data_IF_358725605017
#
_entry.id   IF_358725605017
#
_cell.length_a   1.000
_cell.length_b   1.000
_cell.length_c   1.000
_cell.angle_alpha   90.00
_cell.angle_beta   90.00
_cell.angle_gamma   90.00
#
_symmetry.space_group_name_H-M   'P 1'
#
loop_
_entity.id
_entity.type
_entity.pdbx_description
1 polymer ?
#
# COMPACT_ATOMS: atom_id res chain seq x y z
N UNK A 1 -15.74 -0.88 26.29
CA UNK A 1 -16.74 -2.41 25.92
C UNK A 1 -18.10 -2.01 26.30
N UNK A 2 -19.13 -1.15 27.16
CA UNK A 2 -20.15 -1.11 27.37
C UNK A 2 -20.74 -0.08 26.32
N UNK A 3 -20.53 0.85 25.44
CA UNK A 3 -21.05 1.58 24.54
C UNK A 3 -21.86 0.91 23.41
N UNK A 4 -20.86 0.05 22.95
CA UNK A 4 -20.84 -0.40 21.47
C UNK A 4 -21.91 -1.61 21.59
N UNK A 5 -22.14 -2.44 22.81
CA UNK A 5 -23.22 -3.67 23.29
C UNK A 5 -24.67 -2.76 23.30
N UNK A 6 -25.25 -1.48 23.36
CA UNK A 6 -26.43 -0.94 23.45
C UNK A 6 -26.48 -0.79 21.96
N UNK A 7 -26.14 -0.22 21.01
CA UNK A 7 -26.04 -0.11 19.36
C UNK A 7 -26.25 -1.48 18.57
N UNK A 8 -25.40 -2.36 19.24
CA UNK A 8 -25.65 -3.71 18.97
C UNK A 8 -26.71 -4.46 18.98
N UNK A 9 -27.05 -4.28 20.04
CA UNK A 9 -29.01 -4.65 20.70
C UNK A 9 -29.87 -4.24 20.46
N UNK A 10 -29.76 -2.47 20.16
CA UNK A 10 -30.72 -2.49 19.46
C UNK A 10 -30.76 -2.24 17.83
N UNK A 11 -29.97 -2.74 16.98
CA UNK A 11 -30.19 -3.38 15.72
C UNK A 11 -30.66 -4.83 16.23
N UNK A 12 -30.57 -5.13 16.85
CA UNK A 12 -30.77 -6.58 16.94
C UNK A 12 -32.09 -6.89 17.32
N UNK A 13 -32.66 -6.10 18.47
CA UNK A 13 -33.91 -5.58 19.10
C UNK A 13 -34.90 -4.62 17.65
N UNK A 14 -34.37 -3.80 16.55
CA UNK A 14 -34.92 -3.53 15.58
C UNK A 14 -35.18 -4.58 14.86
N UNK A 15 -34.44 -5.99 14.45
CA UNK A 15 -34.70 -7.03 13.59
C UNK A 15 -35.41 -8.03 13.89
N UNK A 16 -35.71 -8.07 15.70
CA UNK A 16 -36.44 -9.42 16.33
C UNK A 16 -38.14 -8.83 16.59
N UNK A 17 -38.12 -7.35 16.32
CA UNK A 17 -39.18 -6.94 16.62
C UNK A 17 -40.34 -6.89 15.39
N UNK A 18 -39.72 -6.40 14.27
CA UNK A 18 -40.14 -6.66 12.56
C UNK A 18 -40.95 -7.82 12.54
N UNK A 19 -40.40 -8.88 12.81
CA UNK A 19 -40.76 -10.26 12.36
C UNK A 19 -42.20 -10.56 13.37
N UNK A 20 -42.01 -10.05 14.35
CA UNK A 20 -43.08 -10.35 16.00
C UNK A 20 -44.49 -9.39 15.45
N UNK A 21 -44.42 -8.18 14.88
CA UNK A 21 -45.51 -7.26 14.33
C UNK A 21 -46.07 -8.26 13.50
N UNK A 22 -45.73 -9.26 12.45
CA UNK A 22 -46.00 -9.24 11.16
C UNK A 22 -46.29 -10.59 11.40
N UNK A 23 -46.42 -11.41 12.50
CA UNK A 23 -47.08 -12.49 12.78
C UNK A 23 -46.50 -13.80 12.31
N UNK A 24 -45.33 -13.17 11.24
CA UNK A 24 -44.45 -15.03 10.79
C UNK A 24 -43.20 -15.60 11.98
N UNK A 25 -43.82 -16.80 12.56
CA UNK A 25 -43.29 -17.65 13.24
C UNK A 25 -42.10 -18.27 12.62
N UNK A 26 -41.66 -17.50 11.77
CA UNK A 26 -40.05 -18.47 11.06
C UNK A 26 -38.85 -17.87 10.69
N UNK A 27 -38.18 -17.63 11.94
CA UNK A 27 -36.61 -17.60 11.41
C UNK A 27 -36.42 -17.45 13.45
N UNK A 28 -35.76 -18.86 13.80
CA UNK A 28 -34.32 -19.01 14.56
C UNK A 28 -33.19 -18.94 14.04
N UNK A 29 -33.31 -17.17 14.69
CA UNK A 29 -32.72 -16.34 14.58
C UNK A 29 -30.77 -16.88 15.57
N UNK A 30 -29.77 -17.84 15.31
CA UNK A 30 -29.03 -18.43 16.13
C UNK A 30 -28.00 -17.06 15.87
N UNK A 31 -28.33 -16.46 17.07
CA UNK A 31 -27.23 -15.30 17.50
C UNK A 31 -25.38 -15.75 17.54
N UNK A 32 -25.33 -16.74 17.87
CA UNK A 32 -24.03 -17.24 18.42
C UNK A 32 -23.57 -17.52 16.59
N UNK A 33 -24.09 -17.93 15.65
CA UNK A 33 -23.64 -18.48 14.73
C UNK A 33 -23.64 -16.90 13.72
N UNK A 34 -24.33 -15.97 14.36
CA UNK A 34 -24.48 -14.34 13.37
C UNK A 34 -23.06 -13.76 13.83
N UNK A 35 -23.03 -13.68 14.90
CA UNK A 35 -22.12 -13.16 15.96
C UNK A 35 -20.45 -13.78 15.77
N UNK A 36 -20.07 -15.87 15.55
CA UNK A 36 -19.53 -16.26 14.69
C UNK A 36 -19.17 -15.86 13.26
N UNK A 37 -19.96 -16.01 12.48
CA UNK A 37 -20.17 -15.66 10.58
C UNK A 37 -19.29 -13.74 11.31
N UNK A 38 -19.85 -13.28 11.99
CA UNK A 38 -19.34 -11.54 12.21
C UNK A 38 -17.74 -11.44 12.69
N UNK A 39 -17.22 -12.51 13.52
CA UNK A 39 -16.23 -12.28 14.05
C UNK A 39 -14.64 -13.21 13.01
N UNK A 40 -15.55 -13.79 12.38
CA UNK A 40 -14.55 -15.00 11.37
C UNK A 40 -14.61 -14.19 10.24
N UNK A 41 -14.87 -13.11 9.46
CA UNK A 41 -15.25 -12.61 7.92
C UNK A 41 -13.83 -12.24 7.64
N UNK A 42 -12.86 -12.04 8.42
CA UNK A 42 -11.85 -11.38 8.13
C UNK A 42 -10.75 -10.98 8.61
N UNK A 43 -9.87 -11.96 8.34
CA UNK A 43 -8.75 -11.61 8.59
C UNK A 43 -7.76 -10.62 7.70
N UNK A 44 -7.66 -9.69 8.63
CA UNK A 44 -6.88 -8.23 8.60
C UNK A 44 -5.64 -8.29 8.91
N UNK A 45 -5.12 -9.20 9.18
CA UNK A 45 -3.65 -9.31 9.60
C UNK A 45 -2.66 -9.14 8.50
N UNK A 46 -1.97 -8.62 8.37
CA UNK A 46 -0.56 -8.31 7.37
C UNK A 46 0.27 -6.60 7.12
N UNK A 47 0.52 -6.72 6.37
CA UNK A 47 1.50 -5.63 6.10
C UNK A 47 0.53 -5.13 4.52
N UNK A 48 0.21 -3.96 4.38
CA UNK A 48 -0.10 -3.05 3.30
C UNK A 48 0.90 -1.78 2.82
N UNK A 49 0.85 -1.59 1.49
CA UNK A 49 1.37 -0.79 1.03
C UNK A 49 0.41 0.20 0.37
N UNK A 50 0.99 1.65 -0.03
CA UNK A 50 -0.44 2.10 -0.92
C UNK A 50 -0.14 2.11 -2.34
N UNK A 51 -1.25 1.62 -2.71
CA UNK A 51 -1.49 1.58 -4.66
C UNK A 51 -1.72 2.93 -4.95
N UNK A 52 -2.76 4.00 -3.92
CA UNK A 52 -3.50 5.05 -4.94
C UNK A 52 -3.53 5.65 -3.79
N UNK A 53 -3.30 7.30 -3.83
CA UNK A 53 -3.44 8.53 -2.68
C UNK A 53 -3.82 9.35 -3.14
N UNK A 54 -5.29 9.93 -2.06
CA UNK A 54 -6.07 11.00 -2.70
C UNK A 54 -5.62 11.88 -1.59
N UNK A 55 -5.68 13.79 -1.91
CA UNK A 55 -5.73 14.80 -1.01
C UNK A 55 -6.98 15.75 -1.31
N UNK A 56 -8.14 15.72 -0.28
CA UNK A 56 -9.20 16.22 -0.17
C UNK A 56 -9.63 15.89 -1.29
N UNK A 57 -9.93 14.54 -1.45
CA UNK A 57 -10.97 13.70 -2.48
C UNK A 57 -10.53 13.30 -4.09
N UNK A 58 -9.67 14.47 -4.27
CA UNK A 58 -8.70 14.35 -5.63
C UNK A 58 -7.80 13.07 -5.76
N UNK A 59 -7.50 12.36 -6.66
CA UNK A 59 -6.60 11.70 -6.80
C UNK A 59 -5.17 12.00 -7.37
N UNK A 60 -4.06 12.08 -6.30
CA UNK A 60 -3.13 13.00 -6.74
C UNK A 60 -1.87 12.02 -7.08
N UNK A 61 -1.16 12.23 -7.84
CA UNK A 61 -0.17 11.25 -8.25
C UNK A 61 0.92 11.57 -7.09
N UNK A 62 1.78 9.76 -6.67
CA UNK A 62 2.45 9.45 -6.01
C UNK A 62 3.71 9.72 -6.41
N UNK A 63 4.33 11.10 -5.49
CA UNK A 63 5.83 11.65 -5.65
C UNK A 63 6.93 11.09 -4.77
N UNK A 64 6.19 12.26 -3.61
CA UNK A 64 7.13 11.88 -2.10
C UNK A 64 6.65 12.39 -1.11
N UNK A 65 5.50 12.16 -1.41
CA UNK A 65 4.47 11.94 -0.08
C UNK A 65 4.89 10.62 0.97
N UNK A 66 5.52 10.77 1.84
CA UNK A 66 6.19 9.75 3.00
C UNK A 66 5.05 8.96 3.08
N UNK A 67 4.10 9.10 3.52
CA UNK A 67 2.67 8.03 3.38
C UNK A 67 2.83 7.06 2.65
N UNK A 68 2.87 7.44 1.79
CA UNK A 68 2.97 6.08 0.28
C UNK A 68 3.79 5.40 0.31
N UNK A 69 5.12 5.73 1.25
CA UNK A 69 6.05 5.16 1.25
C UNK A 69 5.98 4.19 2.80
N UNK A 70 5.54 4.20 3.27
CA UNK A 70 5.12 3.67 4.70
C UNK A 70 4.30 2.20 4.65
N UNK A 71 4.82 1.31 5.69
CA UNK A 71 3.98 -0.31 5.87
C UNK A 71 3.29 -0.11 6.89
N UNK A 72 1.78 -0.11 6.10
CA UNK A 72 0.75 -0.45 7.37
C UNK A 72 0.46 -2.08 7.94
N UNK A 73 0.82 -2.37 9.03
CA UNK A 73 0.92 -3.89 9.34
C UNK A 73 -0.41 -3.56 10.49
N UNK A 74 -1.12 -4.82 10.24
CA UNK A 74 -2.09 -5.23 11.26
C UNK A 74 -1.62 -6.49 12.04
N UNK A 75 -1.66 -6.44 13.23
CA UNK A 75 -1.15 -7.73 13.87
C UNK A 75 -2.34 -8.45 15.08
N UNK A 76 -2.57 -9.46 14.97
CA UNK A 76 -3.42 -10.28 16.08
C UNK A 76 -5.30 -9.52 15.56
N UNK A 77 -5.62 -8.68 14.68
CA UNK A 77 -6.11 -8.44 14.63
C UNK A 77 -6.44 -7.21 15.48
N UNK A 78 -5.63 -7.08 16.56
CA UNK A 78 -5.56 -5.64 17.42
C UNK A 78 -4.60 -4.62 17.55
N UNK A 79 -3.88 -4.85 16.89
CA UNK A 79 -2.82 -3.62 16.72
C UNK A 79 -2.29 -3.20 15.40
N UNK A 80 -2.48 -1.85 14.90
CA UNK A 80 -1.95 -1.70 13.81
C UNK A 80 -1.10 -0.43 13.73
N UNK A 81 0.39 -0.85 13.15
CA UNK A 81 0.83 -0.66 13.28
C UNK A 81 1.86 0.46 11.91
N UNK A 82 2.37 1.54 11.53
CA UNK A 82 2.90 2.60 10.75
C UNK A 82 4.43 2.75 10.52
N UNK A 83 5.03 1.66 9.67
CA UNK A 83 6.06 1.75 9.74
C UNK A 83 7.23 2.30 8.78
N UNK A 84 8.57 2.93 8.71
CA UNK A 84 9.03 3.20 7.62
C UNK A 84 10.89 3.45 8.43
N UNK A 85 11.22 2.60 6.95
CA UNK A 85 12.83 2.40 7.13
C UNK A 85 13.47 1.29 8.54
N UNK A 86 11.85 0.26 8.64
CA UNK A 86 12.60 -0.74 10.06
C UNK A 86 12.00 -0.11 10.74
N UNK A 87 11.82 1.57 10.95
CA UNK A 87 11.17 2.00 12.33
C UNK A 87 9.28 1.83 12.35
N UNK A 88 8.99 1.57 13.88
CA UNK A 88 7.29 1.75 14.05
C UNK A 88 7.69 3.59 14.55
N UNK A 89 6.73 3.88 13.27
CA UNK A 89 6.37 5.53 13.82
C UNK A 89 5.67 5.84 14.50
N UNK A 90 4.23 4.65 14.43
CA UNK A 90 2.89 5.24 15.05
C UNK A 90 2.53 3.46 15.49
N UNK A 91 1.82 3.65 16.48
CA UNK A 91 1.08 2.43 17.09
C UNK A 91 -0.06 2.04 17.72
N UNK A 92 -1.35 1.94 17.29
CA UNK A 92 -2.91 2.28 17.38
C UNK A 92 -3.21 0.74 18.09
N UNK A 93 -4.24 1.30 18.89
CA UNK A 93 -5.14 -0.49 19.39
C UNK A 93 -6.03 -0.73 18.38
N UNK A 94 -6.60 -1.02 17.87
CA UNK A 94 -7.78 -1.61 17.31
C UNK A 94 -8.99 -1.61 18.36
N UNK A 95 -10.11 -0.76 18.43
CA UNK A 95 -10.82 -1.05 19.26
C UNK A 95 -11.91 -1.90 18.65
N UNK A 96 -12.44 -1.56 17.63
CA UNK A 96 -13.48 -2.43 17.19
C UNK A 96 -13.00 -2.48 15.43
N UNK A 97 -13.92 -3.58 15.25
CA UNK A 97 -13.67 -3.86 13.52
C UNK A 97 -15.42 -4.28 13.40
N UNK A 98 -15.51 -3.70 12.34
CA UNK A 98 -17.87 -3.72 11.70
C UNK A 98 -17.49 -3.63 10.39
N UNK A 99 -17.63 -4.77 9.90
CA UNK A 99 -18.20 -5.08 8.05
C UNK A 99 -17.02 -3.89 7.76
N UNK A 100 -16.01 -4.48 7.94
CA UNK A 100 -14.60 -3.83 7.56
C UNK A 100 -13.88 -2.57 7.98
N UNK A 101 -14.79 -2.08 8.59
CA UNK A 101 -14.13 -0.40 9.13
C UNK A 101 -13.16 -0.73 10.87
N UNK A 102 -12.33 -0.48 10.91
CA UNK A 102 -11.34 -0.46 12.00
C UNK A 102 -11.46 0.97 12.62
N UNK A 103 -11.94 0.89 13.81
CA UNK A 103 -11.93 2.26 14.26
C UNK A 103 -10.22 1.91 15.97
N UNK A 104 -9.89 2.84 16.04
CA UNK A 104 -8.64 3.30 16.97
C UNK A 104 -8.81 3.88 18.16
N UNK A 105 -8.61 3.52 19.54
CA UNK A 105 -8.64 3.80 20.37
C UNK A 105 -8.30 5.21 20.77
N UNK A 106 -8.72 5.76 21.46
CA UNK A 106 -8.56 7.49 21.50
C UNK A 106 -8.09 8.42 20.01
N UNK A 107 -8.40 7.67 18.77
CA UNK A 107 -7.84 8.65 17.95
C UNK A 107 -9.56 8.55 16.95
N UNK A 108 -9.69 9.80 16.67
CA UNK A 108 -10.95 10.21 15.59
C UNK A 108 -10.10 10.61 14.49
N UNK A 109 -8.88 10.78 13.87
CA UNK A 109 -8.16 11.62 13.28
C UNK A 109 -8.25 10.36 12.04
N UNK A 110 -7.72 9.25 12.40
CA UNK A 110 -7.27 8.38 11.71
C UNK A 110 -8.77 6.90 11.45
N UNK A 111 -8.84 6.45 10.52
CA UNK A 111 -9.95 5.23 10.54
C UNK A 111 -8.96 4.30 9.34
N UNK A 112 -9.48 3.30 9.46
CA UNK A 112 -9.32 2.28 8.27
C UNK A 112 -10.28 1.75 7.61
N UNK A 113 -11.00 1.44 6.33
CA UNK A 113 -11.65 0.24 5.79
C UNK A 113 -11.04 -0.41 4.70
N UNK A 114 -11.76 -1.71 4.71
CA UNK A 114 -11.60 -2.89 4.03
C UNK A 114 -12.57 -2.75 3.10
N UNK A 115 -12.25 -2.94 1.47
CA UNK A 115 -13.21 -3.19 0.53
C UNK A 115 -13.34 -4.71 0.44
N UNK A 116 -14.76 -5.40 -0.20
CA UNK A 116 -14.60 -6.92 -0.44
C UNK A 116 -13.43 -7.65 -1.12
N UNK A 117 -12.68 -6.97 -1.66
CA UNK A 117 -11.36 -7.32 -2.59
C UNK A 117 -10.53 -7.16 -1.40
N UNK A 118 -10.73 -6.66 0.23
CA UNK A 118 -9.46 -6.98 1.12
C UNK A 118 -8.19 -5.81 0.51
N UNK A 119 -8.80 -4.87 -0.17
CA UNK A 119 -7.89 -3.79 0.01
C UNK A 119 -8.19 -2.63 0.93
N UNK A 120 -7.57 -2.12 1.80
CA UNK A 120 -7.66 -1.29 2.56
C UNK A 120 -7.44 0.29 2.52
N UNK A 121 -8.54 0.95 2.56
CA UNK A 121 -8.44 2.36 2.91
C UNK A 121 -8.13 3.09 4.36
N UNK A 122 -7.00 3.75 4.25
CA UNK A 122 -6.90 4.29 5.70
C UNK A 122 -7.31 6.21 4.81
N UNK A 123 -7.98 6.47 5.47
CA UNK A 123 -8.53 8.10 5.65
C UNK A 123 -7.75 8.57 6.88
N UNK A 124 -7.03 10.00 6.80
CA UNK A 124 -6.19 10.57 7.71
C UNK A 124 -6.81 12.17 7.81
N UNK A 125 -6.84 12.60 8.60
CA UNK A 125 -7.97 13.76 8.77
C UNK A 125 -6.54 14.93 9.53
N UNK A 126 -5.98 16.21 8.80
CA UNK A 126 -5.43 17.25 9.61
C UNK A 126 -6.40 18.38 9.34
N UNK A 127 -5.54 19.16 10.51
CA UNK A 127 -6.81 20.12 10.53
C UNK A 127 -7.06 21.18 8.59
N UNK A 128 -5.82 21.16 7.53
CA UNK A 128 -5.49 21.64 6.40
C UNK A 128 -6.51 20.97 5.53
N UNK A 129 -6.80 19.41 6.02
CA UNK A 129 -6.86 18.67 4.43
C UNK A 129 -6.71 17.22 4.98
N UNK A 130 -7.57 16.61 4.44
CA UNK A 130 -8.29 14.72 4.72
C UNK A 130 -7.11 14.30 3.77
N UNK A 131 -6.33 13.14 3.80
CA UNK A 131 -5.35 12.13 3.36
C UNK A 131 -6.61 10.72 3.01
N UNK A 132 -7.08 10.40 1.97
CA UNK A 132 -7.16 8.80 1.82
C UNK A 132 -6.20 8.32 1.12
N UNK A 133 -5.55 6.82 1.73
CA UNK A 133 -4.75 5.75 1.22
C UNK A 133 -5.44 4.43 0.70
N UNK A 134 -5.71 4.51 -0.88
CA UNK A 134 -5.86 3.40 -0.74
C UNK A 134 -4.61 2.18 -1.06
N UNK A 135 -4.70 1.05 -0.38
CA UNK A 135 -3.90 0.69 0.13
C UNK A 135 -4.34 -1.41 -0.54
N UNK A 136 -2.83 -2.33 -0.72
CA UNK A 136 -3.07 -3.28 -1.33
C UNK A 136 -2.19 -4.02 -0.35
N UNK A 137 -2.95 -5.20 -0.07
CA UNK A 137 -2.12 -6.52 0.97
C UNK A 137 -1.05 -6.67 0.24
N UNK A 138 0.46 -6.74 1.32
CA UNK A 138 1.92 -7.15 0.76
C UNK A 138 1.48 -8.60 0.52
N UNK A 139 1.99 -9.18 -0.91
CA UNK A 139 1.74 -10.94 -0.91
C UNK A 139 3.18 -11.22 -0.72
N UNK A 140 3.60 -12.39 -0.62
CA UNK A 140 4.47 -13.69 -0.09
C UNK A 140 5.62 -12.60 -1.76
N UNK A 141 6.72 -13.89 -1.43
CA UNK A 141 7.88 -13.22 -2.15
C UNK A 141 7.66 -13.45 -4.07
N UNK A 142 8.21 -12.62 -4.29
CA UNK A 142 8.14 -12.47 -5.99
C UNK A 142 9.34 -13.25 -6.94
N UNK A 143 9.14 -14.50 -6.11
CA UNK A 143 10.31 -15.16 -6.93
C UNK A 143 10.81 -14.46 -8.72
N UNK A 144 9.63 -14.74 -9.38
CA UNK A 144 9.88 -14.59 -11.02
C UNK A 144 10.30 -12.72 -11.07
N UNK A 145 10.76 -12.36 -9.75
CA UNK A 145 11.38 -10.97 -10.09
C UNK A 145 12.61 -11.08 -9.69
N UNK A 146 13.46 -12.29 -9.30
CA UNK A 146 14.62 -12.17 -8.35
C UNK A 146 15.81 -12.20 -9.25
N UNK A 147 16.29 -11.04 -9.29
CA UNK A 147 17.32 -10.76 -10.44
C UNK A 147 18.12 -9.38 -10.67
N UNK A 148 19.22 -9.52 -11.29
CA UNK A 148 19.80 -8.32 -11.58
C UNK A 148 18.82 -7.29 -12.43
N UNK A 149 19.37 -5.98 -12.27
CA UNK A 149 18.26 -5.21 -13.88
C UNK A 149 19.05 -4.17 -13.73
N UNK A 150 19.25 -4.20 -15.12
CA UNK A 150 20.03 -2.73 -15.47
C UNK A 150 19.13 -1.72 -16.56
N UNK A 151 19.95 -0.55 -16.37
CA UNK A 151 18.77 0.38 -17.68
C UNK A 151 18.68 -0.23 -19.32
N UNK A 152 17.74 -0.06 -19.57
CA UNK A 152 17.13 -0.31 -21.16
C UNK A 152 16.71 0.54 -21.57
N UNK A 153 15.98 1.79 -21.16
CA UNK A 153 15.30 2.52 -21.96
C UNK A 153 14.43 4.00 -20.57
N UNK A 154 14.74 5.34 -21.19
CA UNK A 154 13.78 6.27 -20.90
C UNK A 154 12.90 6.61 -21.62
N UNK A 155 11.63 6.72 -21.36
CA UNK A 155 10.95 7.98 -21.73
C UNK A 155 10.16 9.08 -21.38
N UNK A 156 10.24 10.16 -22.18
CA UNK A 156 10.30 11.33 -22.30
C UNK A 156 9.07 11.76 -22.70
N UNK A 157 7.84 12.32 -22.19
CA UNK A 157 6.85 12.47 -23.28
C UNK A 157 6.62 11.07 -24.08
N UNK A 158 5.91 11.53 -25.49
CA UNK A 158 6.29 10.46 -26.28
C UNK A 158 7.33 9.57 -26.86
N UNK A 159 8.67 10.34 -26.73
CA UNK A 159 10.01 9.56 -27.37
C UNK A 159 10.53 8.82 -26.21
N UNK A 160 11.11 7.16 -27.53
CA UNK A 160 11.78 6.42 -26.09
C UNK A 160 12.91 6.14 -26.77
N UNK A 161 14.04 6.72 -25.87
CA UNK A 161 15.56 6.72 -25.41
C UNK A 161 16.28 5.56 -24.62
N UNK A 162 16.79 4.89 -26.05
CA UNK A 162 17.50 3.79 -25.23
C UNK A 162 19.13 3.48 -25.32
N UNK A 163 19.62 5.00 -25.34
CA UNK A 163 21.16 5.21 -25.38
C UNK A 163 20.83 5.79 -24.04
N UNK A 164 21.86 5.11 -22.85
CA UNK A 164 22.05 6.61 -21.73
C UNK A 164 22.18 7.64 -22.30
N UNK A 165 21.66 8.49 -21.53
CA UNK A 165 22.36 10.38 -21.88
C UNK A 165 23.14 10.14 -21.34
N UNK A 166 24.39 10.94 -22.18
CA UNK A 166 25.59 11.28 -22.12
C UNK A 166 25.48 12.53 -20.85
N UNK A 167 26.67 12.60 -19.80
CA UNK A 167 27.14 13.59 -19.07
C UNK A 167 26.63 14.79 -19.63
N UNK A 168 26.27 16.09 -19.65
CA UNK A 168 26.55 17.03 -20.07
C UNK A 168 26.12 18.60 -18.89
N UNK A 169 26.47 19.74 -19.67
CA UNK A 169 26.03 21.00 -18.83
C UNK A 169 24.77 21.18 -18.30
N UNK A 170 24.06 20.75 -18.99
CA UNK A 170 22.32 20.87 -18.21
C UNK A 170 21.93 20.41 -17.46
N UNK A 171 21.75 20.77 -15.74
CA UNK A 171 21.49 20.07 -14.96
C UNK A 171 20.49 18.78 -15.06
N UNK A 172 19.17 18.71 -15.75
CA UNK A 172 18.14 18.13 -15.98
C UNK A 172 18.77 16.90 -16.56
N UNK A 173 19.70 16.97 -17.23
CA UNK A 173 20.19 15.95 -17.83
C UNK A 173 21.25 15.04 -17.32
N UNK A 174 22.01 15.83 -16.23
CA UNK A 174 22.68 14.81 -14.99
C UNK A 174 21.72 13.95 -14.36
N UNK A 175 20.07 14.18 -14.11
CA UNK A 175 19.53 13.86 -13.45
C UNK A 175 19.23 11.73 -14.40
N UNK A 176 19.11 12.49 -15.76
CA UNK A 176 18.69 11.19 -16.18
C UNK A 176 20.06 10.01 -16.21
N UNK A 177 21.34 10.94 -16.51
CA UNK A 177 22.27 10.29 -16.65
C UNK A 177 22.55 9.17 -15.49
N UNK A 178 22.67 9.88 -14.16
CA UNK A 178 22.97 9.40 -12.75
C UNK A 178 21.77 7.64 -12.77
N UNK A 179 20.60 8.15 -13.07
CA UNK A 179 19.88 7.16 -13.26
C UNK A 179 19.66 6.00 -14.09
N UNK A 180 20.41 6.22 -15.56
CA UNK A 180 20.61 5.43 -16.54
C UNK A 180 22.26 4.71 -15.57
N UNK A 181 22.50 4.61 -14.69
CA UNK A 181 23.45 4.23 -14.16
C UNK A 181 23.38 3.25 -13.10
N UNK A 182 22.09 3.37 -12.60
CA UNK A 182 21.44 2.45 -11.24
C UNK A 182 21.24 0.91 -11.73
N UNK A 183 21.94 0.27 -11.23
CA UNK A 183 21.08 -0.79 -10.86
C UNK A 183 20.62 -1.65 -9.78
N UNK A 184 19.43 -2.60 -10.15
CA UNK A 184 18.60 -3.04 -8.97
C UNK A 184 18.76 -4.41 -9.19
N UNK A 185 19.34 -4.96 -7.61
CA UNK A 185 18.79 -6.48 -7.15
C UNK A 185 18.32 -6.88 -6.55
N UNK A 186 16.95 -7.57 -6.96
CA UNK A 186 16.15 -8.14 -6.17
C UNK A 186 16.27 -9.85 -5.48
N UNK A 187 16.86 -9.50 -4.48
CA UNK A 187 17.15 -10.51 -3.43
C UNK A 187 16.70 -11.15 -2.97
N UNK A 188 16.41 -12.77 -2.68
CA UNK A 188 15.68 -13.95 -1.79
C UNK A 188 14.96 -13.62 -0.29
N UNK A 189 15.56 -12.91 0.49
CA UNK A 189 15.21 -12.16 1.50
C UNK A 189 14.33 -10.80 1.01
N UNK A 190 13.61 -10.62 0.45
CA UNK A 190 12.92 -9.37 0.07
C UNK A 190 13.76 -7.96 0.24
N UNK A 191 14.72 -8.33 -0.52
CA UNK A 191 15.50 -7.17 0.17
C UNK A 191 16.13 -6.41 -1.71
N UNK A 192 15.62 -5.55 -2.21
CA UNK A 192 16.02 -4.93 -3.03
C UNK A 192 17.84 -4.35 -3.03
N UNK A 193 19.00 -4.25 -3.53
CA UNK A 193 19.93 -3.55 -3.75
C UNK A 193 20.06 -2.73 -4.38
N UNK A 194 20.33 -1.32 -4.57
CA UNK A 194 20.28 -0.51 -5.71
C UNK A 194 21.99 -0.16 -5.46
N UNK A 195 22.24 -0.15 -6.76
CA UNK A 195 23.65 0.37 -6.95
C UNK A 195 23.64 1.68 -7.81
N UNK A 196 23.90 2.45 -7.14
CA UNK A 196 24.41 3.78 -7.86
C UNK A 196 26.02 4.18 -8.66
N UNK A 197 25.66 4.33 -9.74
CA UNK A 197 26.77 5.35 -10.87
C UNK A 197 27.73 5.05 -9.98
N UNK A 198 27.94 6.20 -9.11
CA UNK A 198 29.27 5.77 -8.24
C UNK A 198 29.73 4.67 -7.54
N UNK A 199 28.99 3.64 -7.44
CA UNK A 199 29.19 2.21 -6.65
C UNK A 199 28.88 1.93 -5.27
N UNK A 200 28.26 2.84 -5.22
CA UNK A 200 27.41 2.84 -3.56
C UNK A 200 25.93 2.08 -4.02
N UNK A 201 26.09 1.78 -2.82
CA UNK A 201 25.02 0.47 -2.25
C UNK A 201 23.81 0.90 -1.71
N UNK A 202 23.09 0.90 -1.88
CA UNK A 202 21.69 1.24 -0.81
C UNK A 202 20.76 -0.07 -0.86
N UNK A 203 20.70 -0.86 0.37
CA UNK A 203 19.65 -2.06 0.37
C UNK A 203 18.98 -1.51 1.59
N UNK A 204 17.54 -1.98 1.03
CA UNK A 204 16.72 -1.75 1.44
C UNK A 204 15.41 -2.94 1.70
N UNK A 205 14.30 -3.39 2.51
CA UNK A 205 13.68 -4.01 2.53
C UNK A 205 12.23 -3.73 1.62
N UNK A 206 11.69 -4.78 0.97
CA UNK A 206 10.24 -4.26 0.19
C UNK A 206 9.22 -4.88 0.63
N UNK A 207 8.28 -4.77 0.30
CA UNK A 207 6.75 -5.42 0.37
C UNK A 207 6.74 -5.04 -1.17
N UNK A 208 5.85 -6.20 -1.55
CA UNK A 208 5.58 -6.52 -2.82
C UNK A 208 3.49 -6.93 -2.61
N UNK A 209 3.36 -6.56 -4.03
CA UNK A 209 2.05 -6.29 -4.16
C UNK A 209 0.96 -7.77 -5.17
N UNK A 210 0.29 -7.83 -5.14
CA UNK A 210 -0.14 -8.71 -6.25
C UNK A 210 -0.54 -7.99 -7.55
N UNK A 211 -0.34 -6.64 -7.69
CA UNK A 211 -0.40 -5.71 -8.72
C UNK A 211 1.15 -6.04 -9.22
N UNK A 212 2.09 -6.49 -8.88
CA UNK A 212 3.58 -6.71 -9.23
C UNK A 212 4.18 -4.89 -8.74
N UNK A 213 3.37 -4.41 -8.04
CA UNK A 213 4.03 -3.19 -7.41
C UNK A 213 5.39 -3.45 -6.50
N UNK A 214 6.52 -3.72 -6.29
CA UNK A 214 7.53 -3.65 -5.06
C UNK A 214 7.16 -1.60 -4.69
N UNK A 215 7.29 -2.17 -3.39
CA UNK A 215 7.63 -1.03 -2.60
C UNK A 215 8.71 -0.97 -1.18
N UNK A 216 9.33 0.02 -1.62
CA UNK A 216 10.72 -0.02 -0.29
C UNK A 216 10.63 1.37 0.58
N UNK A 217 11.38 1.99 1.55
CA UNK A 217 11.13 3.58 2.31
C UNK A 217 11.28 4.17 0.96
N UNK A 218 12.22 4.25 -0.01
CA UNK A 218 12.98 5.40 -1.23
C UNK A 218 12.20 5.42 -2.26
N UNK A 219 11.96 3.97 -2.11
CA UNK A 219 11.40 3.53 -4.10
C UNK A 219 10.19 2.82 -4.30
N UNK A 220 9.63 3.00 -5.78
CA UNK A 220 8.09 2.63 -6.09
C UNK A 220 8.87 2.06 -7.27
N UNK A 221 8.90 0.71 -7.82
CA UNK A 221 9.15 -0.27 -8.47
C UNK A 221 7.54 -0.71 -9.40
N UNK A 222 6.88 -0.71 -10.46
CA UNK A 222 6.53 -1.17 -11.37
C UNK A 222 6.57 -2.33 -11.80
N UNK A 223 6.89 -3.51 -11.85
CA UNK A 223 7.25 -4.31 -12.93
C UNK A 223 5.97 -5.04 -13.85
N UNK A 224 6.37 -4.95 -15.30
CA UNK A 224 5.60 -4.59 -16.20
C UNK A 224 5.21 -6.44 -16.80
N UNK A 225 6.50 -6.74 -16.22
CA UNK A 225 6.68 -8.60 -17.03
C UNK A 225 7.68 -9.17 -15.73
N UNK A 226 7.98 -10.28 -15.94
CA UNK A 226 9.11 -10.55 -15.08
C UNK A 226 10.11 -10.37 -15.63
N UNK A 227 10.87 -9.70 -16.78
CA UNK A 227 12.18 -9.24 -17.45
C UNK A 227 12.15 -7.61 -17.06
N UNK A 228 10.80 -6.45 -17.09
CA UNK A 228 11.19 -5.77 -16.85
C UNK A 228 10.45 -4.88 -15.94
N UNK A 229 11.10 -3.90 -15.43
CA UNK A 229 11.05 -3.03 -13.73
C UNK A 229 10.72 -1.52 -14.78
N UNK A 230 9.71 -0.77 -14.51
CA UNK A 230 9.69 0.56 -14.63
C UNK A 230 9.57 1.24 -13.13
N UNK A 231 10.28 2.59 -13.17
CA UNK A 231 10.48 3.57 -12.34
C UNK A 231 9.78 4.30 -12.98
N UNK A 232 8.85 5.44 -12.36
CA UNK A 232 8.13 6.83 -12.81
C UNK A 232 8.97 8.04 -12.03
N UNK A 233 9.56 8.13 -12.82
CA UNK A 233 10.31 9.53 -11.88
C UNK A 233 9.45 10.85 -12.38
N UNK A 234 8.42 11.60 -12.11
CA UNK A 234 7.21 12.64 -11.51
C UNK A 234 8.08 14.05 -11.33
N UNK A 235 8.68 14.71 -12.51
CA UNK A 235 8.87 16.17 -12.73
C UNK A 235 7.63 16.66 -12.87
N UNK A 236 7.47 17.97 -11.93
CA UNK A 236 6.16 18.84 -11.96
C UNK A 236 6.16 19.52 -13.74
N UNK A 237 7.24 19.12 -14.49
CA UNK A 237 6.97 19.69 -15.99
C UNK A 237 7.09 18.66 -17.28
N UNK A 238 7.38 17.48 -16.60
CA UNK A 238 7.84 16.79 -17.62
C UNK A 238 8.09 14.86 -17.01
N UNK A 239 6.73 13.72 -17.01
CA UNK A 239 6.60 13.00 -17.13
C UNK A 239 8.37 11.63 -17.40
N UNK A 240 8.80 11.38 -16.90
CA UNK A 240 9.74 10.23 -17.27
C UNK A 240 9.78 9.07 -16.68
N UNK A 241 9.27 8.10 -17.45
CA UNK A 241 9.48 6.56 -17.46
C UNK A 241 10.85 5.86 -17.29
N UNK A 242 11.56 5.49 -16.30
CA UNK A 242 13.02 4.22 -16.64
C UNK A 242 12.43 3.00 -16.67
N UNK A 243 13.02 2.46 -17.72
CA UNK A 243 12.29 0.90 -17.83
C UNK A 243 14.19 0.27 -17.43
N UNK A 244 13.90 -0.55 -16.86
CA UNK A 244 14.85 -1.64 -16.41
C UNK A 244 15.15 -3.05 -17.03
N UNK A 245 15.49 -3.61 -17.52
CA UNK A 245 15.46 -5.20 -17.92
C UNK A 245 16.28 -5.96 -17.10
N UNK A 246 15.91 -7.06 -16.64
CA UNK A 246 16.89 -8.47 -15.99
C UNK A 246 17.53 -8.42 -16.40
N UNK A 247 18.92 -8.63 -16.23
CA UNK A 247 20.50 -9.08 -17.07
C UNK A 247 20.16 -10.85 -16.86
N UNK A 248 19.99 -11.24 -18.07
CA UNK A 248 20.04 -12.75 -18.14
C UNK A 248 21.52 -12.85 -17.91
N UNK A 249 21.69 -13.93 -17.38
CA UNK A 249 23.73 -14.60 -16.79
C UNK A 249 23.77 -14.99 -18.18
#
# INVERSE_FOLDING_TARGET
MKKNFKSILLVVALVVLVPLLSGCTLFNFDLDKIKEQLEHEYDFNGQYVVETYYENLNQVEITNQKECFYIYEIKDNSTFNITYKGETLETYQIEACFCGNLTFADRQDISAKFDENGKMTITRIYDDKTIRLVCLRSVGHPEKFIGTYSFKSFRRNDATITTPPQNSNYPEQNDYFEQSQITFEIGENQTITTTLGTGEQIRETFAYTDTNLVITPTQRLKFVSGDLAKITIVDETLNYTFTYQKVTA
#
